data_IF_217791173029
#
_entry.id   IF_217791173029
#
_cell.length_a   1.000
_cell.length_b   1.000
_cell.length_c   1.000
_cell.angle_alpha   90.00
_cell.angle_beta   90.00
_cell.angle_gamma   90.00
#
_symmetry.space_group_name_H-M   'P 1'
#
loop_
_entity.id
_entity.type
_entity.pdbx_description
1 polymer ?
#
# COMPACT_ATOMS: atom_id res chain seq x y z
N UNK A 1 38.99 8.09 -7.03
CA UNK A 1 38.54 6.73 -6.90
C UNK A 1 37.75 6.56 -8.54
N UNK A 2 37.79 5.04 -9.25
CA UNK A 2 37.21 5.24 -10.24
C UNK A 2 35.75 4.70 -9.88
N UNK A 3 34.46 4.78 -10.87
CA UNK A 3 33.18 4.55 -10.20
C UNK A 3 32.32 4.08 -11.53
N UNK A 4 31.78 2.99 -11.35
CA UNK A 4 30.97 2.32 -12.44
C UNK A 4 29.98 3.24 -12.59
N UNK A 5 29.39 4.56 -13.56
CA UNK A 5 28.44 4.91 -13.97
C UNK A 5 29.21 5.21 -15.23
N UNK A 6 28.03 5.94 -16.44
CA UNK A 6 27.57 6.54 -17.37
C UNK A 6 28.93 7.07 -17.70
N UNK A 7 28.41 8.20 -16.96
CA UNK A 7 29.59 9.77 -17.50
C UNK A 7 29.52 10.71 -16.02
N UNK A 8 30.64 11.19 -16.17
CA UNK A 8 31.08 12.61 -15.42
C UNK A 8 30.60 13.48 -15.33
N UNK A 9 29.61 14.22 -14.57
CA UNK A 9 29.44 16.02 -14.52
C UNK A 9 30.52 16.50 -14.66
N UNK A 10 30.27 17.56 -15.81
CA UNK A 10 31.33 18.73 -16.24
C UNK A 10 31.87 18.88 -14.50
N UNK A 11 33.20 19.30 -13.97
CA UNK A 11 34.27 19.71 -13.16
C UNK A 11 34.54 18.38 -11.93
N UNK A 12 33.75 17.23 -12.15
CA UNK A 12 34.05 16.54 -11.17
C UNK A 12 35.49 15.87 -11.18
N UNK A 13 36.24 15.25 -10.19
CA UNK A 13 37.60 14.80 -9.84
C UNK A 13 36.78 12.78 -10.47
N UNK A 14 37.70 12.44 -10.89
CA UNK A 14 37.20 10.44 -10.81
C UNK A 14 37.50 10.03 -12.52
N UNK A 15 37.31 8.74 -12.60
CA UNK A 15 37.40 8.01 -13.67
C UNK A 15 35.63 7.13 -13.86
N UNK A 16 35.29 7.32 -14.96
CA UNK A 16 33.89 6.53 -15.24
C UNK A 16 34.62 5.46 -15.63
N UNK A 17 33.80 4.23 -15.30
CA UNK A 17 34.14 3.08 -16.39
C UNK A 17 32.24 2.57 -16.42
N UNK A 18 32.20 1.94 -17.54
CA UNK A 18 31.09 1.30 -18.41
C UNK A 18 31.25 0.04 -17.84
N UNK A 19 32.19 -0.76 -17.87
CA UNK A 19 32.52 -2.46 -17.65
C UNK A 19 33.01 -2.68 -16.18
N UNK A 20 33.18 -3.78 -15.69
CA UNK A 20 33.21 -4.68 -14.67
C UNK A 20 35.05 -4.30 -15.03
N UNK A 21 34.98 -4.89 -15.74
CA UNK A 21 36.88 -5.29 -16.38
C UNK A 21 37.64 -3.88 -16.34
N UNK A 22 36.73 -2.47 -17.26
CA UNK A 22 37.45 -1.69 -17.09
C UNK A 22 37.50 -0.76 -15.38
N UNK A 23 36.67 -1.34 -14.70
CA UNK A 23 36.51 -0.68 -13.62
C UNK A 23 37.65 -1.27 -12.55
N UNK A 24 38.10 -2.33 -13.06
CA UNK A 24 38.73 -3.45 -12.04
C UNK A 24 40.12 -3.18 -11.89
N UNK A 25 40.67 -3.08 -13.53
CA UNK A 25 42.18 -2.04 -13.93
C UNK A 25 41.73 -0.96 -13.71
N UNK A 26 41.13 0.10 -13.18
CA UNK A 26 40.80 1.24 -12.99
C UNK A 26 41.30 1.54 -11.63
N UNK A 27 40.40 0.39 -10.53
CA UNK A 27 40.70 0.15 -8.85
C UNK A 27 41.81 -0.01 -8.84
N UNK A 28 42.38 -1.41 -9.29
CA UNK A 28 44.06 -1.56 -8.95
C UNK A 28 45.13 -0.13 -9.11
N UNK A 29 44.53 0.01 -10.55
CA UNK A 29 45.42 1.12 -10.38
C UNK A 29 45.23 2.66 -9.20
N UNK A 30 44.33 2.73 -9.14
CA UNK A 30 44.04 3.30 -8.07
C UNK A 30 44.78 3.28 -7.16
N UNK A 31 44.53 2.22 -6.35
CA UNK A 31 44.78 1.45 -5.49
C UNK A 31 46.47 1.93 -5.30
N UNK A 32 47.46 1.30 -6.47
CA UNK A 32 48.42 1.08 -6.31
C UNK A 32 48.77 2.43 -6.26
N UNK A 33 48.47 3.52 -6.74
CA UNK A 33 49.06 5.05 -6.45
C UNK A 33 48.14 5.43 -5.15
N UNK A 34 47.54 5.29 -4.70
CA UNK A 34 47.71 5.02 -3.13
C UNK A 34 48.80 4.50 -2.44
N UNK A 35 49.20 2.99 -2.39
CA UNK A 35 50.36 2.49 -1.89
C UNK A 35 51.74 3.43 -2.31
N UNK A 36 51.42 4.04 -3.62
CA UNK A 36 52.87 4.28 -3.64
C UNK A 36 53.52 5.77 -3.16
N UNK A 37 52.14 6.72 -3.02
CA UNK A 37 51.81 8.08 -1.58
C UNK A 37 52.14 7.61 -0.55
N UNK A 38 51.79 6.31 0.64
CA UNK A 38 51.80 6.10 1.43
C UNK A 38 53.71 5.62 1.72
N UNK A 39 54.09 5.08 0.71
CA UNK A 39 55.72 4.98 0.67
C UNK A 39 56.40 6.11 0.12
N UNK A 40 55.88 7.10 -0.35
CA UNK A 40 56.82 8.72 -0.59
C UNK A 40 57.53 9.43 0.70
N UNK A 41 58.81 9.62 -0.29
CA UNK A 41 59.08 10.64 0.67
C UNK A 41 59.09 12.39 0.93
N UNK A 42 57.91 12.54 0.54
CA UNK A 42 56.69 13.07 1.33
C UNK A 42 56.46 13.40 2.62
N UNK A 43 56.10 12.04 3.40
CA UNK A 43 56.31 12.03 5.00
C UNK A 43 57.74 12.87 5.72
N UNK A 44 58.80 12.56 5.12
CA UNK A 44 60.08 12.97 5.61
C UNK A 44 59.75 14.56 5.72
N UNK A 45 59.32 15.40 4.74
CA UNK A 45 58.89 16.59 5.07
C UNK A 45 57.59 17.11 5.66
N UNK A 46 57.02 16.42 5.70
CA UNK A 46 55.64 16.90 6.74
C UNK A 46 56.02 16.76 8.47
N UNK A 47 56.38 18.55 8.35
CA UNK A 47 57.19 18.62 9.74
C UNK A 47 55.72 18.49 11.43
N UNK A 48 54.71 18.75 10.59
CA UNK A 48 53.64 18.70 11.67
C UNK A 48 53.06 17.42 12.15
N UNK A 49 53.42 16.68 13.16
CA UNK A 49 53.06 15.20 13.38
C UNK A 49 51.73 14.94 13.30
N UNK A 50 50.70 15.64 14.09
CA UNK A 50 49.37 15.38 13.75
C UNK A 50 48.54 14.95 12.54
N UNK A 51 48.80 16.05 11.68
CA UNK A 51 48.85 16.21 10.49
C UNK A 51 49.24 14.95 9.52
N UNK A 52 50.60 14.83 9.68
CA UNK A 52 50.85 13.39 9.08
C UNK A 52 50.44 12.08 9.75
N UNK A 53 50.31 11.75 10.62
CA UNK A 53 49.49 10.97 11.30
C UNK A 53 47.91 10.54 10.79
N UNK A 54 47.65 11.78 10.90
CA UNK A 54 46.24 11.59 10.35
C UNK A 54 45.51 11.83 8.79
N UNK A 55 46.65 11.81 7.99
CA UNK A 55 46.74 11.87 6.85
C UNK A 55 47.49 10.38 6.45
N UNK A 56 48.42 9.81 7.18
CA UNK A 56 48.64 8.41 7.42
C UNK A 56 47.65 7.02 7.08
N UNK A 57 46.86 7.62 8.44
CA UNK A 57 45.58 7.23 9.04
C UNK A 57 44.42 6.39 7.85
N UNK A 58 44.06 8.16 6.85
CA UNK A 58 43.77 8.22 5.49
C UNK A 58 43.72 7.13 4.56
N UNK A 59 45.35 6.96 4.61
CA UNK A 59 45.54 6.31 2.94
C UNK A 59 45.62 4.81 3.48
N UNK A 60 45.73 4.53 5.02
CA UNK A 60 45.75 3.19 5.32
C UNK A 60 43.78 2.18 5.13
N UNK A 61 42.90 3.54 5.84
CA UNK A 61 41.48 3.61 4.81
C UNK A 61 41.12 3.24 3.95
N UNK A 62 41.55 4.31 2.98
CA UNK A 62 42.04 3.89 1.37
C UNK A 62 42.22 2.78 0.60
N UNK A 63 43.40 1.84 1.60
CA UNK A 63 44.45 0.49 0.77
C UNK A 63 43.22 -0.42 1.66
N UNK A 64 41.84 -0.69 2.66
CA UNK A 64 41.40 -1.31 3.25
C UNK A 64 42.26 -1.92 4.16
N UNK A 65 42.82 -1.17 5.45
CA UNK A 65 42.83 -1.73 6.15
C UNK A 65 41.83 -1.78 7.04
N UNK A 66 41.60 -2.99 7.60
CA UNK A 66 40.71 -3.25 8.39
C UNK A 66 40.00 -2.93 10.02
N UNK A 67 41.38 -2.57 10.14
CA UNK A 67 41.85 -1.96 11.90
C UNK A 67 41.28 -0.29 11.58
N UNK A 68 41.68 0.40 11.20
CA UNK A 68 41.65 1.66 10.74
C UNK A 68 40.02 1.82 10.22
N UNK A 69 39.66 0.76 9.59
CA UNK A 69 38.36 1.04 8.46
C UNK A 69 37.56 0.95 9.97
N UNK A 70 37.82 -0.14 10.65
CA UNK A 70 36.80 -0.53 11.89
C UNK A 70 36.58 0.21 12.96
N UNK A 71 37.79 1.55 13.13
CA UNK A 71 38.45 2.75 14.35
C UNK A 71 37.85 4.11 13.58
N UNK A 72 37.28 3.88 11.82
CA UNK A 72 36.78 5.29 11.52
C UNK A 72 35.16 5.01 11.00
N UNK A 73 34.64 3.87 11.18
CA UNK A 73 33.13 3.65 11.05
C UNK A 73 32.42 3.51 12.37
N UNK A 74 31.58 4.04 12.42
CA UNK A 74 30.36 4.25 13.79
C UNK A 74 29.32 3.60 13.64
N UNK A 75 28.65 2.71 12.89
CA UNK A 75 27.86 1.47 12.34
C UNK A 75 28.08 0.48 11.20
N UNK A 76 27.71 -0.66 11.81
CA UNK A 76 28.11 -1.98 10.78
C UNK A 76 27.78 -1.69 9.02
N UNK A 77 26.50 -0.84 8.80
CA UNK A 77 26.34 -0.69 7.55
C UNK A 77 27.49 0.18 6.68
N UNK A 78 28.15 1.42 7.10
CA UNK A 78 29.13 2.14 6.88
C UNK A 78 30.45 0.96 6.72
N UNK A 79 30.82 0.36 8.07
CA UNK A 79 31.76 -0.80 7.54
C UNK A 79 32.20 -1.67 6.29
N UNK A 80 30.60 -2.24 6.27
CA UNK A 80 30.13 -3.09 5.05
C UNK A 80 30.22 -2.43 4.16
N UNK A 81 30.22 -1.65 3.84
CA UNK A 81 29.95 -0.27 2.61
C UNK A 81 31.47 -0.63 2.09
N UNK A 82 32.50 0.26 3.59
CA UNK A 82 33.84 0.36 3.33
C UNK A 82 34.41 -0.98 2.73
N UNK A 83 33.96 -2.23 3.14
CA UNK A 83 34.40 -3.15 2.37
C UNK A 83 34.42 -3.50 0.82
N UNK A 84 33.10 -2.92 0.36
CA UNK A 84 33.31 -2.78 -1.05
C UNK A 84 33.97 -1.68 -1.68
N UNK A 85 34.05 -0.82 -0.90
CA UNK A 85 35.26 0.75 -1.58
C UNK A 85 36.36 0.51 -1.24
N UNK A 86 36.80 -0.59 -0.47
CA UNK A 86 38.39 0.12 -0.28
C UNK A 86 38.85 -1.71 -0.07
N UNK A 87 38.07 -2.78 -0.22
CA UNK A 87 38.83 -4.02 0.11
C UNK A 87 38.64 -5.03 -0.65
N UNK A 88 37.12 -5.02 -1.67
CA UNK A 88 36.66 -5.88 -2.95
C UNK A 88 35.34 -5.19 -2.95
N UNK A 89 35.73 -4.68 -4.21
CA UNK A 89 34.73 -3.98 -5.02
C UNK A 89 33.17 -4.63 -5.70
N UNK A 90 33.98 -6.38 -5.82
CA UNK A 90 32.61 -7.09 -6.26
C UNK A 90 32.61 -8.34 -5.58
N UNK A 91 31.52 -8.86 -4.73
CA UNK A 91 31.52 -10.15 -3.71
C UNK A 91 31.30 -11.12 -5.39
N UNK A 92 31.29 -12.10 -4.71
CA UNK A 92 30.75 -13.59 -5.11
C UNK A 92 29.34 -14.03 -5.60
N UNK A 93 28.37 -13.39 -4.35
CA UNK A 93 27.38 -13.76 -4.35
C UNK A 93 26.56 -12.97 -2.99
N UNK A 94 25.09 -13.00 -2.55
CA UNK A 94 24.92 -13.22 -1.73
C UNK A 94 25.45 -14.01 -0.62
N UNK A 95 25.57 -14.61 -0.37
CA UNK A 95 26.01 -15.62 0.44
C UNK A 95 27.17 -14.94 1.41
N UNK A 96 28.27 -14.55 0.67
CA UNK A 96 29.54 -13.48 0.88
C UNK A 96 29.32 -12.25 1.35
N UNK A 97 27.78 -11.46 0.73
CA UNK A 97 27.93 -10.52 1.33
C UNK A 97 27.03 -10.93 3.26
N UNK A 98 26.04 -11.80 2.89
CA UNK A 98 26.12 -12.25 4.30
C UNK A 98 26.69 -12.44 5.40
N UNK A 99 27.88 -12.93 5.06
CA UNK A 99 28.62 -13.14 5.73
C UNK A 99 29.45 -11.78 6.48
N UNK A 100 29.27 -11.47 5.24
CA UNK A 100 30.55 -10.13 5.73
C UNK A 100 29.46 -9.16 6.48
N UNK A 101 28.07 -9.34 6.06
CA UNK A 101 27.37 -8.14 7.40
C UNK A 101 27.53 -8.85 8.50
N UNK A 102 27.64 -10.07 8.71
CA UNK A 102 27.80 -10.53 9.70
C UNK A 102 28.61 -10.41 10.56
N UNK A 103 29.66 -10.73 10.11
CA UNK A 103 31.28 -9.78 10.49
C UNK A 103 31.22 -8.41 10.79
N UNK A 104 30.61 -7.34 9.94
CA UNK A 104 30.46 -6.21 10.37
C UNK A 104 29.36 -5.90 11.51
N UNK A 105 28.48 -6.73 11.78
CA UNK A 105 27.32 -6.81 13.03
C UNK A 105 28.37 -7.30 14.74
N UNK A 106 28.93 -8.14 14.18
CA UNK A 106 30.09 -8.55 15.23
C UNK A 106 30.93 -7.39 15.73
N UNK A 107 31.75 -7.18 14.76
CA UNK A 107 32.62 -6.04 15.19
C UNK A 107 31.83 -4.79 15.29
N UNK A 108 31.02 -4.02 15.04
CA UNK A 108 30.29 -3.05 15.21
C UNK A 108 28.77 -3.09 15.66
N UNK A 109 28.51 -3.79 16.98
CA UNK A 109 27.19 -4.14 16.90
C UNK A 109 26.25 -2.69 17.48
N UNK A 110 24.65 -3.19 16.79
CA UNK A 110 23.72 -1.66 16.86
C UNK A 110 22.96 -2.07 17.56
N UNK A 111 22.69 -1.47 18.91
CA UNK A 111 22.34 -1.64 20.13
C UNK A 111 20.52 -1.04 19.52
N UNK A 112 20.64 -0.59 18.42
CA UNK A 112 19.42 0.08 17.55
C UNK A 112 17.91 -1.41 17.32
N UNK A 113 17.02 -0.66 17.84
CA UNK A 113 15.45 -1.22 18.29
C UNK A 113 14.68 -1.50 16.93
N UNK A 114 15.15 -0.10 16.07
CA UNK A 114 14.84 0.23 14.54
C UNK A 114 14.75 -1.75 14.03
N UNK A 115 13.68 -2.17 12.97
CA UNK A 115 14.02 -3.18 12.42
C UNK A 115 14.32 -3.91 11.69
N UNK A 116 15.46 -2.70 11.00
CA UNK A 116 16.31 -2.05 9.59
C UNK A 116 17.22 -3.13 9.87
N UNK A 117 18.18 -3.65 10.85
CA UNK A 117 19.30 -4.59 11.01
C UNK A 117 18.63 -6.57 10.55
N UNK A 118 17.28 -6.77 11.37
CA UNK A 118 16.66 -7.55 10.96
C UNK A 118 16.52 -8.07 9.69
N UNK A 119 15.57 -6.79 8.84
CA UNK A 119 14.97 -6.89 7.57
C UNK A 119 16.30 -7.09 6.75
N UNK A 120 17.91 -6.26 7.13
CA UNK A 120 18.60 -6.16 5.85
C UNK A 120 19.41 -7.42 6.03
N UNK A 121 19.65 -7.89 7.53
CA UNK A 121 20.21 -9.35 7.18
C UNK A 121 19.14 -10.61 6.81
N UNK A 122 18.31 -10.43 7.13
CA UNK A 122 16.78 -10.99 6.36
C UNK A 122 17.01 -10.98 4.46
N UNK A 123 17.10 -9.83 3.81
CA UNK A 123 17.59 -9.60 2.49
C UNK A 123 18.72 -10.53 2.27
N UNK A 124 19.56 -10.38 2.59
CA UNK A 124 20.89 -10.20 2.43
C UNK A 124 21.35 -12.40 3.05
N UNK A 125 20.45 -12.98 3.82
CA UNK A 125 20.14 -14.28 4.06
C UNK A 125 19.41 -14.54 2.41
N UNK A 126 18.92 -14.11 1.63
CA UNK A 126 17.90 -14.91 0.78
C UNK A 126 16.81 -15.40 1.61
N UNK A 127 16.27 -15.06 2.37
CA UNK A 127 15.15 -15.65 3.61
C UNK A 127 14.11 -15.06 3.83
N UNK A 128 12.93 -15.50 2.83
CA UNK A 128 11.68 -14.51 2.79
C UNK A 128 10.68 -14.73 4.22
N UNK A 129 10.85 -16.12 4.72
CA UNK A 129 10.39 -15.69 6.12
C UNK A 129 10.88 -14.78 6.73
N UNK A 130 12.05 -14.54 7.00
CA UNK A 130 12.89 -13.61 8.25
C UNK A 130 12.69 -11.98 7.47
N UNK A 131 12.61 -12.21 6.19
CA UNK A 131 11.92 -10.54 5.64
C UNK A 131 10.79 -10.13 6.28
N UNK A 132 9.62 -11.02 5.89
CA UNK A 132 8.13 -11.18 6.08
C UNK A 132 7.99 -11.27 7.53
N UNK A 133 8.58 -11.86 8.54
CA UNK A 133 8.94 -11.83 9.62
C UNK A 133 9.17 -10.14 10.60
N UNK A 134 10.21 -9.95 10.17
CA UNK A 134 10.87 -8.85 10.16
C UNK A 134 10.21 -7.18 10.20
N UNK A 135 9.22 -7.50 8.31
CA UNK A 135 8.08 -6.86 8.08
C UNK A 135 6.75 -6.56 9.32
N UNK A 136 6.24 -7.25 9.22
CA UNK A 136 5.31 -7.77 10.13
C UNK A 136 5.45 -7.41 11.33
N UNK A 137 6.73 -7.53 12.03
CA UNK A 137 6.77 -7.05 13.73
C UNK A 137 7.49 -5.39 13.81
N UNK A 138 7.95 -4.71 12.70
CA UNK A 138 8.68 -3.62 12.61
C UNK A 138 7.61 -2.42 12.08
N UNK A 139 7.29 -3.17 10.43
CA UNK A 139 6.57 -2.36 9.40
C UNK A 139 4.82 -2.12 9.91
N UNK A 140 4.23 -1.02 9.28
CA UNK A 140 2.77 -1.18 8.80
C UNK A 140 2.19 -2.29 8.18
N UNK A 141 1.26 -2.53 8.11
CA UNK A 141 0.23 -3.73 7.34
C UNK A 141 0.41 -3.30 5.41
N UNK A 142 0.52 -2.00 5.01
CA UNK A 142 1.11 -1.63 3.99
C UNK A 142 2.18 -2.18 3.64
N UNK A 143 3.57 -2.38 4.35
CA UNK A 143 5.03 -2.34 3.89
C UNK A 143 4.75 -4.36 3.66
N UNK A 144 4.15 -4.81 4.78
CA UNK A 144 3.55 -6.18 4.45
C UNK A 144 3.31 -6.66 3.34
N UNK A 145 2.12 -6.29 2.91
CA UNK A 145 1.04 -6.45 2.08
C UNK A 145 2.16 -6.46 0.58
N UNK A 146 2.94 -4.91 0.17
CA UNK A 146 3.45 -4.99 -0.66
C UNK A 146 5.10 -5.71 -0.64
N UNK A 147 5.37 -5.97 0.92
CA UNK A 147 6.80 -6.49 -0.27
C UNK A 147 6.90 -7.90 -0.11
N UNK A 148 5.58 -8.52 0.03
CA UNK A 148 5.15 -9.89 -0.61
C UNK A 148 5.65 -9.75 -2.64
N UNK A 149 4.95 -8.52 -2.65
CA UNK A 149 4.63 -8.46 -4.26
C UNK A 149 6.35 -8.82 -4.51
N UNK A 150 6.89 -7.45 -3.78
CA UNK A 150 8.75 -7.91 -4.00
C UNK A 150 9.63 -9.34 -3.35
N UNK A 151 8.70 -9.74 -3.39
CA UNK A 151 9.57 -11.21 -2.67
C UNK A 151 9.04 -12.18 -3.79
N UNK A 152 8.03 -12.53 -4.22
CA UNK A 152 7.89 -13.52 -4.92
C UNK A 152 7.67 -12.53 -6.29
N UNK A 153 8.82 -11.84 -7.17
CA UNK A 153 8.47 -11.32 -8.09
C UNK A 153 9.68 -12.02 -9.05
N UNK A 154 10.65 -12.80 -8.42
CA UNK A 154 11.15 -13.48 -8.88
C UNK A 154 11.90 -14.54 -7.86
N UNK A 155 11.25 -15.36 -7.57
CA UNK A 155 11.36 -16.84 -6.28
C UNK A 155 10.19 -17.44 -6.15
N UNK A 156 10.70 -18.40 -7.11
CA UNK A 156 9.65 -19.28 -6.92
C UNK A 156 9.33 -20.19 -5.29
N UNK A 157 10.51 -20.31 -4.70
CA UNK A 157 10.18 -20.66 -3.17
C UNK A 157 9.25 -19.18 -2.38
N UNK A 158 9.39 -18.17 -2.54
CA UNK A 158 8.53 -17.55 -1.53
C UNK A 158 7.27 -17.54 -2.53
N UNK A 159 7.47 -17.45 -3.87
CA UNK A 159 5.56 -17.36 -4.20
C UNK A 159 5.23 -18.44 -3.77
N UNK A 160 5.80 -19.65 -4.08
CA UNK A 160 4.61 -21.09 -3.38
C UNK A 160 4.42 -20.49 -1.83
N UNK A 161 5.19 -20.21 -1.13
CA UNK A 161 5.28 -20.05 0.44
C UNK A 161 3.39 -19.20 0.46
N UNK A 162 3.92 -18.12 -0.17
CA UNK A 162 3.05 -16.84 -0.32
C UNK A 162 1.72 -17.19 -0.52
N UNK A 163 1.51 -18.21 -1.47
CA UNK A 163 0.50 -18.49 -2.02
C UNK A 163 -0.64 -19.52 -1.57
N UNK A 164 0.59 -20.62 -0.61
CA UNK A 164 0.09 -22.19 -0.29
C UNK A 164 -1.13 -21.68 0.50
N UNK A 165 -2.09 -21.95 0.66
CA UNK A 165 -3.12 -21.79 1.51
C UNK A 165 -2.65 -22.80 2.72
N UNK A 166 -3.27 -22.14 3.73
CA UNK A 166 -2.59 -23.06 5.09
C UNK A 166 -3.90 -23.24 6.08
N UNK A 167 -4.31 -24.43 6.67
CA UNK A 167 -5.75 -24.65 7.42
C UNK A 167 -5.35 -23.82 8.50
N UNK A 168 -4.18 -23.75 9.59
CA UNK A 168 -4.33 -22.95 11.25
C UNK A 168 -4.54 -21.06 10.27
N UNK A 169 -4.94 -20.92 9.05
CA UNK A 169 -5.24 -19.90 8.53
C UNK A 169 -6.79 -19.67 8.27
N UNK A 170 -7.02 -20.82 8.72
CA UNK A 170 -8.36 -21.00 8.08
C UNK A 170 -9.29 -21.19 6.92
N UNK A 171 -8.07 -21.83 6.05
CA UNK A 171 -7.91 -22.31 4.88
C UNK A 171 -7.25 -20.62 3.41
N UNK A 172 -6.80 -19.88 4.34
CA UNK A 172 -6.54 -18.87 3.41
C UNK A 172 -4.92 -19.34 3.38
N UNK A 173 -4.00 -18.30 2.63
CA UNK A 173 -2.91 -18.07 2.39
C UNK A 173 -2.17 -16.89 2.84
N UNK A 174 -0.52 -16.65 3.27
CA UNK A 174 -0.52 -15.53 3.37
C UNK A 174 -0.52 -14.44 3.38
N UNK A 175 0.07 -14.32 1.96
CA UNK A 175 -0.46 -13.27 0.72
C UNK A 175 -2.08 -12.95 1.06
N UNK A 176 -2.97 -13.46 0.92
CA UNK A 176 -4.78 -12.99 1.47
C UNK A 176 -4.73 -12.75 2.97
N UNK A 177 -4.33 -13.18 3.99
CA UNK A 177 -4.39 -12.73 5.16
C UNK A 177 -3.53 -11.47 5.23
N UNK A 178 -2.61 -10.98 4.68
CA UNK A 178 -2.36 -9.64 5.44
C UNK A 178 -2.43 -8.50 3.95
N UNK A 179 -3.09 -9.08 3.18
CA UNK A 179 -4.20 -8.15 2.06
C UNK A 179 -5.59 -8.10 2.70
N UNK A 180 -6.01 -8.91 2.98
CA UNK A 180 -7.46 -8.95 4.47
C UNK A 180 -7.44 -7.77 5.67
N UNK A 181 -6.10 -8.05 6.08
CA UNK A 181 -5.59 -7.04 7.38
C UNK A 181 -5.16 -5.69 6.57
N UNK A 182 -4.41 -5.42 5.69
CA UNK A 182 -4.29 -4.17 4.72
C UNK A 182 -5.69 -3.23 4.89
N UNK A 183 -6.18 -4.19 3.98
CA UNK A 183 -8.43 -4.03 4.00
C UNK A 183 -8.94 -3.46 4.70
N UNK A 184 -8.83 -3.79 5.91
CA UNK A 184 -9.41 -3.69 7.27
C UNK A 184 -8.95 -2.25 7.35
N UNK A 185 -8.05 -1.50 7.62
CA UNK A 185 -6.91 -0.46 7.91
C UNK A 185 -7.41 0.39 6.92
N UNK A 186 -7.39 0.22 5.66
CA UNK A 186 -7.79 1.23 4.55
C UNK A 186 -9.67 1.75 4.57
N UNK A 187 -10.20 0.62 5.13
CA UNK A 187 -12.17 0.63 5.45
C UNK A 187 -12.14 1.36 6.66
N UNK A 188 -11.01 1.26 7.60
CA UNK A 188 -11.17 2.25 8.92
C UNK A 188 -11.42 3.52 9.05
N UNK A 189 -11.47 4.22 7.44
CA UNK A 189 -11.30 5.70 7.30
C UNK A 189 -11.60 6.21 6.13
N UNK A 190 -12.48 7.35 5.75
CA UNK A 190 -13.37 7.83 5.20
C UNK A 190 -12.41 8.19 3.61
N UNK A 191 -11.26 8.66 4.10
CA UNK A 191 -10.83 8.65 2.83
C UNK A 191 -9.83 7.61 1.99
N UNK A 192 -9.97 6.87 2.65
CA UNK A 192 -9.32 5.07 2.39
C UNK A 192 -9.99 4.56 1.64
N UNK A 193 -11.02 4.22 2.61
CA UNK A 193 -11.87 2.98 2.23
C UNK A 193 -12.13 2.71 0.67
N UNK A 194 -12.33 3.87 -0.28
CA UNK A 194 -12.31 3.50 -1.53
C UNK A 194 -11.40 2.84 -2.39
N UNK A 195 -9.99 2.65 -1.71
CA UNK A 195 -8.91 1.82 -1.97
C UNK A 195 -9.44 0.39 -1.72
N UNK A 196 -9.78 -0.14 -0.74
CA UNK A 196 -10.12 -1.66 -0.08
C UNK A 196 -10.73 -2.54 -1.28
N UNK A 197 -12.00 -1.95 -1.45
CA UNK A 197 -12.12 -2.95 -2.76
C UNK A 197 -11.10 -3.73 -3.34
N UNK A 198 -9.94 -3.20 -4.09
CA UNK A 198 -8.78 -3.36 -4.72
C UNK A 198 -8.05 -4.62 -4.73
N UNK A 199 -7.78 -4.33 -2.99
CA UNK A 199 -7.24 -5.69 -2.27
C UNK A 199 -8.05 -6.55 -1.82
N UNK A 200 -9.71 -6.53 -1.92
CA UNK A 200 -10.73 -7.08 -1.37
C UNK A 200 -10.85 -8.26 -2.57
N UNK A 201 -11.22 -7.72 -3.77
CA UNK A 201 -11.33 -8.21 -4.59
C UNK A 201 -10.10 -9.59 -5.25
N UNK A 202 -9.48 -9.13 -4.83
CA UNK A 202 -8.21 -9.94 -4.84
C UNK A 202 -7.75 -10.95 -4.12
N UNK A 203 -8.68 -11.05 -3.11
CA UNK A 203 -8.20 -12.27 -2.06
C UNK A 203 -10.11 -12.83 -2.52
N UNK A 204 -9.40 -14.70 -2.61
CA UNK A 204 -9.97 -15.60 -3.44
C UNK A 204 -10.78 -16.31 -2.41
N UNK A 205 -10.43 -16.56 -1.44
CA UNK A 205 -11.58 -16.69 -0.22
C UNK A 205 -12.68 -16.17 0.48
N UNK A 206 -12.16 -15.10 0.63
CA UNK A 206 -13.11 -14.60 2.39
C UNK A 206 -12.89 -13.26 1.49
N UNK A 207 -12.25 -12.33 0.40
CA UNK A 207 -11.95 -11.05 -0.31
C UNK A 207 -13.64 -10.08 -0.05
N UNK A 208 -14.30 -11.54 -1.18
CA UNK A 208 -16.17 -10.88 -1.63
C UNK A 208 -16.60 -10.42 -0.64
N UNK A 209 -17.02 -11.61 0.32
CA UNK A 209 -17.34 -11.54 1.73
C UNK A 209 -17.42 -9.90 2.40
N UNK A 210 -16.19 -9.83 2.77
CA UNK A 210 -16.11 -8.92 3.10
C UNK A 210 -16.43 -7.25 2.56
N UNK A 211 -15.96 -7.39 1.39
CA UNK A 211 -15.92 -6.43 0.28
C UNK A 211 -17.95 -6.17 0.60
N UNK A 212 -18.39 -7.12 0.24
CA UNK A 212 -20.12 -6.67 0.58
C UNK A 212 -20.39 -6.31 1.96
N UNK A 213 -20.00 -6.45 2.83
CA UNK A 213 -20.08 -6.30 4.21
C UNK A 213 -19.25 -4.75 4.24
N UNK A 214 -18.53 -4.29 3.33
CA UNK A 214 -17.78 -2.63 3.82
C UNK A 214 -19.02 -2.00 2.72
N UNK A 215 -19.22 -2.32 1.75
CA UNK A 215 -20.10 -1.35 0.97
C UNK A 215 -21.12 -1.64 1.75
N UNK A 216 -22.29 -2.41 2.38
CA UNK A 216 -23.30 -2.48 3.51
C UNK A 216 -23.48 -1.56 4.48
N UNK A 217 -21.79 -1.13 5.12
CA UNK A 217 -22.11 -0.46 6.28
C UNK A 217 -21.61 1.27 5.64
N UNK A 218 -21.48 2.14 4.72
CA UNK A 218 -21.65 3.06 4.31
C UNK A 218 -22.28 3.84 4.47
N UNK A 219 -22.02 5.54 4.87
CA UNK A 219 -23.16 6.33 5.55
C UNK A 219 -24.26 6.13 4.25
N UNK A 220 -25.38 6.43 4.43
CA UNK A 220 -26.43 6.53 3.34
C UNK A 220 -26.83 7.87 3.09
N UNK A 221 -26.34 8.80 4.13
CA UNK A 221 -26.88 10.17 3.97
C UNK A 221 -26.33 11.19 3.12
N UNK A 222 -25.36 10.70 2.34
CA UNK A 222 -24.81 11.50 1.46
C UNK A 222 -25.23 10.73 -0.01
N UNK A 223 -25.87 11.20 -1.14
CA UNK A 223 -26.32 10.74 -2.29
C UNK A 223 -25.16 10.55 -3.03
N UNK A 224 -23.92 11.46 -2.72
CA UNK A 224 -23.07 10.86 -3.72
C UNK A 224 -22.08 9.70 -3.42
N UNK A 225 -21.90 9.93 -1.90
CA UNK A 225 -21.48 8.18 -1.56
C UNK A 225 -22.48 6.88 -1.83
N UNK A 226 -23.71 7.31 -2.06
CA UNK A 226 -24.50 6.35 -1.93
C UNK A 226 -24.23 5.29 -3.92
N UNK A 227 -24.38 6.41 -4.65
CA UNK A 227 -24.03 6.21 -5.82
C UNK A 227 -22.88 5.53 -6.21
N UNK A 228 -21.60 6.24 -5.36
CA UNK A 228 -20.07 5.34 -5.40
C UNK A 228 -19.64 4.50 -5.08
N UNK A 229 -20.85 3.82 -3.69
CA UNK A 229 -21.14 2.96 -3.18
C UNK A 229 -21.63 1.48 -4.68
N UNK A 230 -22.86 2.37 -5.22
CA UNK A 230 -23.79 1.61 -6.04
C UNK A 230 -22.48 1.21 -7.36
N UNK A 231 -21.98 2.38 -7.75
CA UNK A 231 -20.67 2.18 -8.53
C UNK A 231 -19.52 0.71 -8.39
N UNK A 232 -19.33 0.41 -7.32
CA UNK A 232 -18.38 -0.33 -6.45
C UNK A 232 -18.45 -1.42 -6.78
N UNK A 233 -20.48 -1.76 -6.35
CA UNK A 233 -21.25 -3.01 -6.43
C UNK A 233 -21.33 -3.34 -8.08
N UNK A 234 -21.36 -2.53 -8.84
CA UNK A 234 -21.71 -2.96 -10.63
C UNK A 234 -19.93 -3.05 -10.72
N UNK A 235 -19.31 -2.76 -10.46
CA UNK A 235 -17.73 -3.03 -10.78
C UNK A 235 -17.17 -4.62 -10.44
N UNK A 236 -17.97 -4.99 -9.22
CA UNK A 236 -17.35 -6.00 -8.99
C UNK A 236 -18.66 -7.38 -8.97
N UNK A 237 -19.99 -6.80 -9.66
CA UNK A 237 -20.74 -7.71 -9.55
C UNK A 237 -21.38 -8.26 -8.45
N UNK A 238 -21.84 -7.45 -7.20
CA UNK A 238 -22.47 -7.29 -6.24
C UNK A 238 -24.02 -6.77 -6.69
N UNK A 239 -24.85 -7.24 -7.68
CA UNK A 239 -25.73 -6.60 -7.90
C UNK A 239 -27.13 -6.86 -6.45
N UNK A 240 -26.99 -8.05 -5.77
CA UNK A 240 -28.02 -7.73 -4.47
C UNK A 240 -27.48 -7.06 -3.53
N UNK A 241 -26.15 -7.09 -3.01
CA UNK A 241 -25.63 -5.83 -2.36
C UNK A 241 -25.94 -4.17 -2.94
N UNK A 242 -26.41 -3.80 -3.93
CA UNK A 242 -26.30 -2.95 -4.77
C UNK A 242 -27.87 -2.19 -4.38
N UNK A 243 -29.21 -3.68 -4.16
CA UNK A 243 -30.47 -3.91 -4.51
C UNK A 243 -30.63 -3.33 -2.93
N UNK A 244 -29.74 -3.82 -2.37
CA UNK A 244 -30.07 -4.08 -0.83
C UNK A 244 -29.65 -2.23 -0.12
N UNK A 245 -28.75 -1.85 -0.79
CA UNK A 245 -28.20 -0.37 -0.81
C UNK A 245 -28.91 0.78 -1.15
N UNK A 246 -30.08 0.33 -1.53
CA UNK A 246 -30.78 1.44 -2.38
C UNK A 246 -32.50 1.23 -1.74
N UNK A 247 -32.14 -0.09 -1.14
CA UNK A 247 -33.74 -0.49 -0.33
C UNK A 247 -32.97 0.43 1.64
N UNK A 248 -31.82 0.04 1.40
CA UNK A 248 -31.75 0.85 2.91
C UNK A 248 -32.10 2.55 2.96
N UNK A 249 -31.30 2.99 2.03
CA UNK A 249 -31.43 4.64 1.23
C UNK A 249 -32.65 5.17 1.12
N UNK A 250 -33.49 4.49 0.58
CA UNK A 250 -35.17 4.24 0.59
C UNK A 250 -35.59 4.77 2.17
N UNK A 251 -35.50 3.97 2.56
CA UNK A 251 -35.86 3.66 4.15
C UNK A 251 -35.55 4.64 5.12
N UNK A 252 -34.09 4.96 4.91
CA UNK A 252 -33.27 6.28 5.52
C UNK A 252 -34.05 7.73 5.23
N UNK A 253 -33.96 7.95 3.97
CA UNK A 253 -34.65 9.22 3.24
C UNK A 253 -36.25 8.85 3.85
N UNK A 254 -36.96 8.21 3.50
CA UNK A 254 -38.53 8.39 4.01
C UNK A 254 -38.99 8.36 5.57
N UNK A 255 -37.96 7.81 6.21
CA UNK A 255 -37.52 8.13 8.24
C UNK A 255 -37.44 9.67 8.19
N UNK A 256 -37.16 10.18 7.45
CA UNK A 256 -36.19 11.81 7.57
C UNK A 256 -37.30 12.60 7.05
N UNK A 257 -38.32 12.34 6.80
CA UNK A 257 -39.36 13.29 6.11
C UNK A 257 -39.16 13.56 3.62
N UNK A 258 -38.00 13.09 3.50
CA UNK A 258 -37.70 13.06 2.20
C UNK A 258 -38.56 12.16 1.85
N UNK A 259 -39.53 12.26 1.34
CA UNK A 259 -40.57 11.12 0.79
C UNK A 259 -40.19 10.82 -0.84
N UNK A 260 -39.60 11.75 -1.39
CA UNK A 260 -39.93 11.57 -2.84
C UNK A 260 -38.72 11.08 -2.93
N UNK A 261 -37.42 11.30 -2.58
CA UNK A 261 -35.77 10.62 -2.41
C UNK A 261 -36.35 9.35 -1.74
N UNK A 262 -37.43 9.12 -0.62
CA UNK A 262 -37.37 8.04 -0.21
C UNK A 262 -37.58 6.79 -1.23
N UNK A 263 -38.58 7.46 -2.49
CA UNK A 263 -39.81 6.28 -3.16
C UNK A 263 -38.51 6.37 -4.32
N UNK A 264 -37.98 7.42 -4.79
CA UNK A 264 -36.89 7.00 -5.78
C UNK A 264 -36.10 5.68 -5.44
N UNK A 265 -35.68 5.86 -4.74
CA UNK A 265 -34.62 4.97 -4.24
C UNK A 265 -35.35 3.21 -4.01
N UNK A 266 -36.65 3.35 -3.82
CA UNK A 266 -37.35 1.97 -3.65
C UNK A 266 -37.80 1.48 -5.32
N UNK A 267 -38.00 2.59 -5.87
CA UNK A 267 -37.96 2.01 -7.48
C UNK A 267 -36.81 1.98 -8.02
N UNK A 268 -35.71 2.67 -7.93
CA UNK A 268 -34.25 1.55 -8.76
C UNK A 268 -33.98 0.56 -8.06
N UNK A 269 -34.23 0.21 -7.04
CA UNK A 269 -34.60 -1.12 -5.91
C UNK A 269 -35.08 -2.02 -6.53
N UNK A 270 -36.60 -1.74 -7.16
CA UNK A 270 -37.17 -2.42 -7.72
C UNK A 270 -38.09 -2.82 -6.90
N UNK A 271 -38.60 -2.47 -5.40
CA UNK A 271 -39.18 -2.61 -4.00
C UNK A 271 -40.58 -2.59 -3.99
N UNK A 272 -41.16 -3.45 -5.06
CA UNK A 272 -42.51 -3.48 -5.22
C UNK A 272 -43.48 -3.43 -4.17
N UNK A 273 -42.86 -4.37 -2.98
CA UNK A 273 -43.60 -4.65 -1.60
C UNK A 273 -43.97 -3.05 -0.94
N UNK A 274 -42.89 -2.68 -1.10
CA UNK A 274 -42.31 -1.31 -0.42
C UNK A 274 -43.40 -0.03 -0.93
N UNK A 275 -43.74 -0.35 -2.38
CA UNK A 275 -43.93 1.28 -3.48
C UNK A 275 -45.44 0.78 -3.46
N UNK A 276 -45.96 -0.51 -3.40
CA UNK A 276 -47.68 -1.01 -2.56
C UNK A 276 -48.11 -0.30 -1.90
N UNK A 277 -47.25 -0.21 -0.23
CA UNK A 277 -47.77 -0.19 0.43
C UNK A 277 -47.59 1.38 0.90
N UNK A 278 -46.72 2.08 0.37
CA UNK A 278 -46.75 3.70 0.36
C UNK A 278 -48.12 4.03 -0.15
N UNK A 279 -48.28 3.79 -1.65
CA UNK A 279 -48.97 4.11 -2.77
C UNK A 279 -50.21 3.52 -1.25
N UNK A 280 -50.70 2.74 -1.24
CA UNK A 280 -51.87 2.82 0.05
C UNK A 280 -51.99 3.49 1.07
N UNK A 281 -50.73 3.85 1.79
CA UNK A 281 -51.21 4.75 2.91
C UNK A 281 -51.54 5.81 2.37
N UNK A 282 -50.84 5.87 1.12
CA UNK A 282 -51.48 7.62 0.17
C UNK A 282 -52.98 7.34 -0.05
N UNK A 283 -53.14 6.58 -0.38
CA UNK A 283 -54.74 6.35 -0.75
C UNK A 283 -55.52 6.71 0.29
N UNK A 284 -55.48 6.09 1.38
CA UNK A 284 -56.41 6.45 2.63
C UNK A 284 -55.98 7.92 2.87
N UNK A 285 -54.95 8.15 2.95
CA UNK A 285 -54.73 9.82 3.61
C UNK A 285 -55.63 10.82 2.66
N UNK A 286 -55.70 10.22 1.68
CA UNK A 286 -56.11 11.62 0.59
C UNK A 286 -57.67 11.26 0.52
N UNK A 287 -58.24 9.90 0.63
CA UNK A 287 -60.01 9.64 0.80
C UNK A 287 -60.55 10.27 2.48
N UNK A 288 -59.52 10.62 3.10
CA UNK A 288 -59.84 10.66 4.57
C UNK A 288 -59.53 12.40 4.86
N UNK A 289 -58.75 13.67 3.61
CA UNK A 289 -58.23 14.81 3.98
C UNK A 289 -58.53 15.38 2.81
N UNK A 290 -59.54 15.76 2.45
CA UNK A 290 -59.81 16.61 1.30
C UNK A 290 -59.72 18.13 1.49
N UNK A 291 -59.34 18.58 2.84
CA UNK A 291 -59.46 19.94 3.63
C UNK A 291 -58.39 20.37 4.12
N UNK A 292 -56.75 19.84 3.82
CA UNK A 292 -55.54 20.41 4.48
C UNK A 292 -54.77 20.62 3.76
N UNK A 293 -54.00 21.85 4.75
CA UNK A 293 -52.31 22.28 3.41
C UNK A 293 -51.40 20.61 3.56
N UNK A 294 -51.24 19.70 4.18
CA UNK A 294 -51.08 18.56 3.52
C UNK A 294 -50.41 17.99 2.23
N UNK A 295 -51.69 18.48 1.79
CA UNK A 295 -51.25 18.09 -0.12
C UNK A 295 -50.11 19.14 -0.86
N UNK A 296 -49.30 19.75 0.09
CA UNK A 296 -48.81 20.65 -0.59
C UNK A 296 -47.29 20.06 -0.22
N UNK A 297 -46.86 19.08 0.89
CA UNK A 297 -45.85 18.55 0.95
C UNK A 297 -45.92 17.25 0.18
N UNK A 298 -46.70 16.80 -1.03
CA UNK A 298 -47.01 15.54 -1.75
C UNK A 298 -46.80 15.97 -3.46
N UNK A 299 -47.14 17.56 -3.53
CA UNK A 299 -46.65 18.39 -4.93
C UNK A 299 -45.79 17.84 -5.12
N UNK A 300 -44.62 18.47 -4.85
CA UNK A 300 -42.88 18.29 -4.28
C UNK A 300 -42.75 17.13 -4.91
N UNK A 301 -43.47 15.54 -4.18
CA UNK A 301 -43.25 14.14 -4.22
C UNK A 301 -43.56 14.10 -6.13
N UNK A 302 -44.30 14.59 -6.09
CA UNK A 302 -44.91 14.00 -8.09
C UNK A 302 -43.95 14.73 -8.93
N UNK A 303 -43.29 15.93 -8.58
CA UNK A 303 -42.44 16.75 -9.33
C UNK A 303 -41.11 15.56 -9.69
N UNK A 304 -41.07 15.36 -8.16
CA UNK A 304 -39.50 13.91 -8.70
C UNK A 304 -39.73 12.60 -8.67
N UNK A 305 -41.09 12.63 -8.85
CA UNK A 305 -41.30 10.81 -9.48
C UNK A 305 -41.23 11.35 -11.73
N UNK A 306 -40.90 12.21 -11.20
CA UNK A 306 -40.59 12.73 -13.24
C UNK A 306 -41.65 12.11 -14.09
N UNK A 307 -41.27 11.88 -15.30
CA UNK A 307 -42.14 11.09 -16.61
C UNK A 307 -42.34 9.88 -16.77
N UNK A 308 -41.63 8.95 -16.11
CA UNK A 308 -41.00 7.54 -16.21
C UNK A 308 -41.87 6.57 -14.83
N UNK A 309 -43.02 7.20 -14.36
CA UNK A 309 -43.95 6.61 -13.55
C UNK A 309 -44.48 5.65 -13.97
N UNK A 310 -44.46 5.54 -15.42
CA UNK A 310 -44.94 3.82 -16.05
C UNK A 310 -43.98 2.48 -15.88
N UNK A 311 -43.33 2.82 -14.90
CA UNK A 311 -42.57 1.46 -14.32
C UNK A 311 -43.03 1.66 -12.33
N UNK A 312 -43.68 2.14 -12.01
CA UNK A 312 -44.01 2.81 -10.37
C UNK A 312 -44.29 1.55 -10.08
N UNK A 313 -45.37 0.93 -10.26
CA UNK A 313 -46.07 -0.23 -9.60
C UNK A 313 -47.16 0.68 -8.78
N UNK A 314 -48.24 0.24 -7.85
CA UNK A 314 -48.92 0.70 -7.33
C UNK A 314 -49.05 2.65 -6.78
N UNK A 315 -48.30 3.42 -7.45
CA UNK A 315 -48.32 4.85 -7.56
C UNK A 315 -48.65 5.11 -8.76
N UNK A 316 -48.84 4.55 -9.20
CA UNK A 316 -49.89 5.15 -10.93
C UNK A 316 -50.98 5.57 -10.86
N UNK A 317 -51.39 5.68 -9.67
CA UNK A 317 -52.89 5.94 -9.48
C UNK A 317 -52.59 7.56 -9.09
N UNK A 318 -51.31 8.20 -8.62
CA UNK A 318 -51.04 8.84 -8.08
C UNK A 318 -51.38 10.44 -9.78
N UNK A 319 -50.94 10.13 -11.00
CA UNK A 319 -50.86 10.43 -12.27
C UNK A 319 -52.55 10.95 -12.77
N UNK A 320 -53.62 10.30 -11.91
CA UNK A 320 -54.73 10.13 -12.55
C UNK A 320 -55.04 11.26 -11.66
N UNK A 321 -54.73 11.93 -10.16
CA UNK A 321 -55.03 12.97 -9.70
C UNK A 321 -54.60 14.15 -10.31
N UNK A 322 -53.45 13.96 -10.76
CA UNK A 322 -52.47 15.34 -11.10
C UNK A 322 -53.39 15.60 -12.38
N UNK A 323 -54.30 14.67 -13.17
CA UNK A 323 -55.14 15.54 -14.49
C UNK A 323 -56.51 15.91 -14.09
N UNK A 324 -57.15 15.47 -12.69
CA UNK A 324 -58.17 16.01 -12.10
C UNK A 324 -58.51 17.52 -11.20
N UNK A 325 -57.09 18.11 -11.09
CA UNK A 325 -57.14 19.29 -10.94
C UNK A 325 -56.48 20.30 -11.83
#
# INVERSE_FOLDING_TARGET
MPRMRPDLPKGKLGQCCKTRPDFIKAWEKWRGQVSKLECSAFWIQCSHQKTRDGLKNLLHIMMGNIKDLTAATSHWLELFASHFLYIRPFTVGFEGMHHLAQKCIQLKPSFDTNGLTGLLNGILSENPEVVLAECTKKFGPWMVTHCMELLAADNDYADIMLHEERPNFGGISIEELHRLVYAQVLCSHSLTWQIAPTYLSSCLNQGLGLLEILLLKQPIQDNRLVLKTLELCRLYELENVGTNIMKIAGIYHWKHGRKGTGVYWFQQAHDKVRLDRIAQQLFERIGKSVADDNFKQWEGLLELLGSDIGSAGGLEFLHRYLFLF
#
